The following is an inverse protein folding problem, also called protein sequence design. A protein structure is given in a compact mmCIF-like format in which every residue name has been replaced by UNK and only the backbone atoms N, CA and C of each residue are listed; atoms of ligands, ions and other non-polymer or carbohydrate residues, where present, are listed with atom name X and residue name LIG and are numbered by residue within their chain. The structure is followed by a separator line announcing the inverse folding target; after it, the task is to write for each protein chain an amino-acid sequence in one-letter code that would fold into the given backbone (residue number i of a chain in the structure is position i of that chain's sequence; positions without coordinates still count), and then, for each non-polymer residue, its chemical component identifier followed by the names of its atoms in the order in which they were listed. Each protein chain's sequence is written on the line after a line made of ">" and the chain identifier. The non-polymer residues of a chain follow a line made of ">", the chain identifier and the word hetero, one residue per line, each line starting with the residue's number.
data_IF_912814593101
#
_entry.id   IF_912814593101
#
_cell.length_a   1.000
_cell.length_b   1.000
_cell.length_c   1.000
_cell.angle_alpha   90.00
_cell.angle_beta   90.00
_cell.angle_gamma   90.00
#
_symmetry.space_group_name_H-M   'P 1'
#
loop_
_entity.id
_entity.type
_entity.pdbx_description
1 polymer ?
#
# COMPACT_ATOMS: atom_id res chain seq x y z
N UNK A 1 -0.23 4.04 -26.61
CA UNK A 1 -1.68 2.86 -26.00
C UNK A 1 -1.65 3.37 -24.64
N UNK A 2 -2.55 3.82 -24.19
CA UNK A 2 -3.27 3.97 -22.70
C UNK A 2 -3.83 2.89 -21.77
N UNK A 3 -2.96 3.02 -20.27
CA UNK A 3 -3.16 1.68 -19.39
C UNK A 3 -4.17 2.47 -18.75
N UNK A 4 -5.68 1.91 -18.87
CA UNK A 4 -6.88 1.34 -18.09
C UNK A 4 -6.21 1.16 -16.59
N UNK A 5 -6.17 1.08 -15.43
CA UNK A 5 -5.64 0.78 -14.04
C UNK A 5 -6.67 0.76 -13.29
N UNK A 6 -8.14 1.44 -13.71
CA UNK A 6 -9.47 1.20 -12.99
C UNK A 6 -9.45 0.69 -11.14
N UNK A 7 -10.13 -0.02 -11.19
CA UNK A 7 -10.73 -0.54 -9.48
C UNK A 7 -9.18 -2.16 -9.66
N UNK A 8 -8.71 -1.59 -10.00
CA UNK A 8 -7.80 -3.33 -9.79
C UNK A 8 -7.35 -3.07 -8.57
N UNK A 9 -7.04 -4.66 -8.28
CA UNK A 9 -6.73 -4.90 -6.67
C UNK A 9 -5.19 -4.27 -6.55
N UNK A 10 -4.43 -4.51 -7.54
CA UNK A 10 -2.97 -3.55 -7.85
C UNK A 10 -2.97 -2.05 -7.17
N UNK A 11 -3.95 -1.27 -7.94
CA UNK A 11 -3.82 -0.33 -8.00
C UNK A 11 -4.80 0.52 -6.54
N UNK A 12 -5.51 -0.37 -6.14
CA UNK A 12 -6.07 -0.26 -4.72
C UNK A 12 -4.91 -0.73 -3.92
N UNK A 13 -4.15 -1.55 -3.90
CA UNK A 13 -3.01 -2.30 -3.16
C UNK A 13 -2.00 -0.68 -2.83
N UNK A 14 -1.68 -0.39 -4.19
CA UNK A 14 -0.30 0.49 -4.20
C UNK A 14 -1.28 2.36 -3.58
N UNK A 15 -2.58 2.12 -3.25
CA UNK A 15 -3.35 3.17 -2.89
C UNK A 15 -3.79 3.45 -1.09
N UNK A 16 -3.68 1.90 -0.61
CA UNK A 16 -3.62 1.65 0.42
C UNK A 16 -2.05 1.56 1.39
N UNK A 17 -1.22 0.97 0.49
CA UNK A 17 0.30 1.06 1.15
C UNK A 17 0.52 2.65 0.60
N UNK A 18 0.41 3.39 0.13
CA UNK A 18 0.60 5.00 0.24
C UNK A 18 -0.01 5.49 1.55
N UNK A 19 -1.37 4.83 1.71
CA UNK A 19 -1.74 5.78 2.73
C UNK A 19 -0.97 5.72 4.48
N UNK A 20 -0.53 4.07 4.43
CA UNK A 20 0.26 3.36 5.26
C UNK A 20 1.45 3.79 5.73
N UNK A 21 2.31 4.34 4.19
CA UNK A 21 3.58 5.14 4.25
C UNK A 21 3.36 6.26 4.64
N UNK A 22 2.35 7.09 4.03
CA UNK A 22 2.04 8.70 4.56
C UNK A 22 1.78 8.98 5.87
N UNK A 23 1.36 8.04 6.46
CA UNK A 23 1.43 7.91 8.32
C UNK A 23 2.74 7.85 8.78
N UNK A 24 3.59 6.53 8.56
CA UNK A 24 4.53 6.86 8.87
C UNK A 24 5.66 7.47 8.86
N UNK A 25 6.31 8.45 7.20
CA UNK A 25 7.14 9.30 7.30
C UNK A 25 6.41 10.87 7.85
N UNK A 26 5.06 11.06 7.72
CA UNK A 26 4.53 12.80 8.36
C UNK A 26 3.76 12.40 9.17
N UNK A 27 3.49 11.58 9.71
CA UNK A 27 2.73 11.54 11.18
C UNK A 27 4.19 10.68 12.05
N UNK A 28 4.95 10.16 11.90
CA UNK A 28 5.89 9.51 12.60
C UNK A 28 5.09 7.91 13.28
N UNK A 29 3.67 7.39 12.19
CA UNK A 29 3.68 6.21 12.67
C UNK A 29 2.35 6.55 13.58
N UNK A 30 2.04 7.61 14.26
CA UNK A 30 0.87 7.92 14.58
C UNK A 30 -0.94 8.09 14.16
N UNK A 31 -1.57 7.27 13.44
CA UNK A 31 -2.93 7.19 12.79
C UNK A 31 -3.42 8.42 13.09
N UNK A 32 -3.47 9.25 14.19
CA UNK A 32 -4.08 10.28 15.05
C UNK A 32 -3.59 11.48 14.55
N UNK A 33 -2.59 11.59 13.70
CA UNK A 33 -2.14 13.07 13.28
C UNK A 33 -2.86 13.28 11.64
N UNK A 34 -3.28 12.13 11.29
CA UNK A 34 -3.72 11.92 10.06
C UNK A 34 -5.15 12.43 9.77
N UNK A 35 -5.45 12.98 8.92
CA UNK A 35 -6.60 13.56 7.86
C UNK A 35 -7.55 12.41 7.74
N UNK A 36 -6.80 11.32 7.34
CA UNK A 36 -6.84 10.02 7.02
C UNK A 36 -7.20 9.20 7.86
N UNK A 37 -7.40 9.19 9.20
CA UNK A 37 -7.54 8.23 10.44
C UNK A 37 -8.77 7.20 10.24
N UNK A 38 -9.61 7.08 9.56
CA UNK A 38 -10.52 6.42 9.52
C UNK A 38 -10.38 5.53 8.59
N UNK A 39 -9.97 5.95 7.49
CA UNK A 39 -9.54 4.94 6.09
C UNK A 39 -8.12 4.33 6.47
N UNK A 40 -7.45 5.06 7.36
CA UNK A 40 -5.94 4.13 7.83
C UNK A 40 -6.39 3.16 8.80
N UNK A 41 -7.67 3.17 9.62
CA UNK A 41 -7.86 2.31 10.93
C UNK A 41 -8.73 1.01 10.01
N UNK A 42 -9.39 1.30 8.66
CA UNK A 42 -10.47 0.42 7.98
C UNK A 42 -9.08 -0.62 7.21
N UNK A 43 -7.96 0.00 6.76
CA UNK A 43 -7.12 -1.01 6.40
C UNK A 43 -5.82 -1.71 7.28
N UNK A 44 -6.03 -0.90 8.56
CA UNK A 44 -5.35 -2.05 9.23
C UNK A 44 -6.47 -3.21 9.91
N UNK A 45 -7.53 -3.07 10.25
CA UNK A 45 -8.60 -3.72 10.33
C UNK A 45 -8.59 -5.10 9.77
N UNK A 46 -8.62 -4.83 8.14
CA UNK A 46 -8.90 -5.69 7.39
C UNK A 46 -6.86 -6.64 6.74
N UNK A 47 -6.14 -6.29 7.60
CA UNK A 47 -4.88 -6.63 7.29
C UNK A 47 -4.24 -7.60 8.57
N UNK A 48 -4.10 -8.43 9.34
CA UNK A 48 -3.46 -9.09 10.08
C UNK A 48 -1.96 -8.88 9.80
N UNK A 49 -0.96 -8.16 9.54
CA UNK A 49 0.13 -8.40 9.17
C UNK A 49 0.41 -6.53 9.40
N UNK A 50 -0.37 -6.31 9.67
CA UNK A 50 -0.73 -4.13 10.21
C UNK A 50 -1.12 -4.65 11.54
N UNK A 51 -1.35 -3.59 12.48
CA UNK A 51 -1.76 -3.54 14.12
C UNK A 51 -1.29 -2.05 14.55
N UNK A 52 -1.94 -1.44 15.63
CA UNK A 52 -1.78 -0.61 16.62
C UNK A 52 -1.50 -0.76 17.52
N UNK A 53 -0.25 -0.26 18.45
CA UNK A 53 0.56 -0.23 19.52
C UNK A 53 -0.66 0.80 20.39
N UNK A 54 -0.34 0.75 21.64
CA UNK A 54 -1.34 1.71 22.49
C UNK A 54 -1.40 2.66 22.77
N UNK A 55 -0.39 3.22 21.82
CA UNK A 55 -0.71 5.09 21.14
C UNK A 55 -0.82 5.12 20.38
N UNK A 56 -1.55 4.53 19.49
CA UNK A 56 -2.47 4.25 17.85
C UNK A 56 -0.90 4.59 16.87
N UNK A 57 0.46 3.60 17.17
CA UNK A 57 1.04 4.05 16.23
C UNK A 57 1.15 2.69 15.38
N UNK A 58 1.15 2.47 13.92
CA UNK A 58 1.38 1.35 13.64
C UNK A 58 2.35 1.06 13.51
N UNK A 59 1.70 -0.57 13.57
CA UNK A 59 3.14 -1.61 13.65
C UNK A 59 2.79 -2.56 12.61
N UNK A 60 4.33 -2.67 12.07
CA UNK A 60 4.28 -3.55 10.69
C UNK A 60 5.18 -4.61 10.82
N UNK A 61 4.28 -5.68 10.83
CA UNK A 61 5.32 -6.73 10.60
C UNK A 61 5.97 -7.29 9.40
N UNK A 62 7.32 -7.62 9.22
CA UNK A 62 7.93 -8.05 8.44
C UNK A 62 7.06 -9.13 7.32
N UNK A 63 6.11 -9.68 7.44
CA UNK A 63 5.37 -10.07 6.45
C UNK A 63 4.81 -9.43 5.98
N UNK A 64 3.99 -8.30 5.69
CA UNK A 64 3.61 -6.97 5.33
C UNK A 64 4.46 -6.15 4.32
N UNK A 65 6.08 -6.34 5.15
CA UNK A 65 6.90 -5.87 4.10
C UNK A 65 7.23 -6.47 2.95
N UNK A 66 7.92 -7.91 3.12
CA UNK A 66 8.24 -9.19 2.08
C UNK A 66 6.62 -9.11 0.89
N UNK A 67 5.38 -9.17 1.50
CA UNK A 67 4.45 -9.19 0.58
C UNK A 67 4.37 -7.44 0.16
N UNK A 68 4.45 -6.53 0.54
CA UNK A 68 4.64 -5.44 0.03
C UNK A 68 5.83 -5.19 -0.90
N UNK A 69 6.73 -5.85 -1.21
CA UNK A 69 7.97 -5.51 -1.98
C UNK A 69 7.47 -6.89 -3.07
N UNK A 70 7.02 -7.73 -2.72
CA UNK A 70 6.63 -8.73 -3.64
C UNK A 70 5.40 -8.11 -4.54
N UNK A 71 4.59 -7.36 -4.11
CA UNK A 71 3.32 -7.12 -4.90
C UNK A 71 3.87 -6.04 -6.13
N UNK A 72 4.90 -4.91 -5.18
CA UNK A 72 5.32 -3.79 -6.27
C UNK A 72 6.22 -4.57 -7.31
N UNK A 73 7.14 -5.20 -7.37
CA UNK A 73 7.89 -6.26 -8.45
C UNK A 73 6.85 -6.62 -9.02
N UNK A 74 5.91 -7.53 -8.89
CA UNK A 74 4.61 -8.07 -9.69
C UNK A 74 4.29 -6.99 -10.72
N UNK A 75 3.84 -6.12 -10.22
CA UNK A 75 3.35 -4.78 -10.42
C UNK A 75 4.09 -4.45 -11.92
N UNK A 76 5.22 -4.25 -11.30
CA UNK A 76 5.86 -3.07 -12.57
C UNK A 76 6.51 -4.25 -13.71
N UNK A 77 6.55 -5.39 -13.26
CA UNK A 77 7.29 -6.64 -14.11
C UNK A 77 6.01 -6.83 -15.20
N UNK A 78 4.26 -6.46 -14.91
CA UNK A 78 3.64 -6.78 -15.14
C UNK A 78 3.84 -5.53 -16.52
N UNK A 79 3.78 -4.67 -16.22
CA UNK A 79 4.62 -3.15 -16.89
C UNK A 79 5.46 -2.96 -17.51
N UNK A 80 6.11 -3.29 -17.31
CA UNK A 80 7.37 -3.77 -18.36
C UNK A 80 7.35 -4.95 -19.87
N UNK A 81 6.55 -5.87 -19.09
CA UNK A 81 6.32 -6.90 -20.32
C UNK A 81 4.80 -6.16 -21.32
N UNK A 82 3.54 -5.62 -21.01
CA UNK A 82 3.04 -4.50 -21.46
C UNK A 82 3.33 -3.51 -22.61
N UNK A 83 4.65 -3.06 -22.00
CA UNK A 83 5.54 -1.82 -22.50
C UNK A 83 6.29 -2.35 -23.46
N UNK A 84 6.80 -3.54 -23.70
CA UNK A 84 7.68 -4.43 -24.50
C UNK A 84 6.78 -5.02 -25.37
N UNK A 85 5.84 -5.41 -25.47
CA UNK A 85 4.75 -5.78 -26.34
C UNK A 85 3.97 -5.16 -26.98
N UNK A 86 4.00 -3.66 -26.88
CA UNK A 86 3.39 -2.66 -27.58
C UNK A 86 4.39 -1.89 -28.30
N UNK A 87 5.71 -2.47 -27.65
CA UNK A 87 6.34 -1.89 -28.77
C UNK A 87 7.24 -2.69 -30.05
N UNK A 88 6.24 -3.38 -30.22
CA UNK A 88 6.83 -4.69 -31.64
C UNK A 88 5.02 -4.09 -32.27
#
# INVERSE_FOLDING_TARGET
>A
MDINFGLSQEWQFMTEFNNVRNCIVHANGDIKKMNSTVALKDIIDKKPTLSLNNENNIIISLNYLKDTITKIRKLFQWLYTHLDQSSK
#
